data_IF_749348335667
#
_entry.id   IF_749348335667
#
_cell.length_a   1.000
_cell.length_b   1.000
_cell.length_c   1.000
_cell.angle_alpha   90.00
_cell.angle_beta   90.00
_cell.angle_gamma   90.00
#
_symmetry.space_group_name_H-M   'P 1'
#
loop_
_entity.id
_entity.type
_entity.pdbx_description
1 polymer ?
#
# COMPACT_ATOMS: atom_id res chain seq x y z
N UNK A 1 -14.37 -23.06 11.65
CA UNK A 1 -14.84 -22.87 12.67
C UNK A 1 -14.49 -24.16 13.50
N UNK A 2 -14.04 -25.11 12.46
CA UNK A 2 -13.63 -26.35 13.22
C UNK A 2 -11.99 -26.59 14.08
N UNK A 3 -11.69 -25.34 14.37
CA UNK A 3 -10.57 -25.07 15.63
C UNK A 3 -11.48 -24.42 16.51
N UNK A 4 -11.91 -24.11 16.64
CA UNK A 4 -13.14 -23.47 18.06
C UNK A 4 -11.91 -22.03 18.31
N UNK A 5 -11.90 -21.40 17.36
CA UNK A 5 -11.50 -20.06 17.70
C UNK A 5 -12.08 -18.81 18.27
N UNK A 6 -11.95 -18.25 19.12
CA UNK A 6 -12.43 -17.38 20.27
C UNK A 6 -12.46 -16.36 19.46
N UNK A 7 -12.07 -15.60 18.55
CA UNK A 7 -12.16 -14.58 17.46
C UNK A 7 -10.73 -14.63 16.37
N UNK A 8 -11.18 -13.68 15.43
CA UNK A 8 -10.49 -14.15 14.20
C UNK A 8 -9.76 -12.61 13.61
N UNK A 9 -8.40 -12.01 13.54
CA UNK A 9 -8.04 -11.28 12.59
C UNK A 9 -7.67 -11.48 11.51
N UNK A 10 -8.34 -10.48 10.52
CA UNK A 10 -8.24 -10.57 9.06
C UNK A 10 -8.15 -9.31 8.52
N UNK A 11 -6.88 -9.47 7.21
CA UNK A 11 -6.42 -8.93 6.15
C UNK A 11 -7.58 -9.32 5.18
N UNK A 12 -8.45 -9.05 4.71
CA UNK A 12 -9.31 -9.41 3.18
C UNK A 12 -8.40 -8.61 2.20
N UNK A 13 -8.00 -9.51 1.36
CA UNK A 13 -7.42 -9.25 0.03
C UNK A 13 -8.11 -8.26 -1.14
N UNK A 14 -10.20 -8.78 -0.81
CA UNK A 14 -10.94 -8.07 -1.33
C UNK A 14 -11.86 -8.12 -0.21
N UNK A 15 -13.03 -6.91 -0.89
CA UNK A 15 -13.61 -6.08 0.41
C UNK A 15 -14.43 -6.94 -0.11
N UNK A 16 -14.98 -7.56 -0.46
CA UNK A 16 -16.60 -8.10 -1.00
C UNK A 16 -16.13 -9.70 -0.45
N UNK A 17 -15.26 -10.42 -1.27
CA UNK A 17 -15.27 -11.90 -1.11
C UNK A 17 -15.16 -12.57 0.21
N UNK A 18 -14.67 -12.28 1.08
CA UNK A 18 -14.83 -12.57 2.71
C UNK A 18 -16.35 -11.99 3.42
N UNK A 19 -16.61 -11.09 2.79
CA UNK A 19 -18.00 -10.92 3.86
C UNK A 19 -18.86 -11.85 4.43
N UNK A 20 -19.38 -12.68 3.32
CA UNK A 20 -20.40 -13.93 3.86
C UNK A 20 -19.51 -14.43 4.37
N UNK A 21 -18.28 -15.01 4.39
CA UNK A 21 -17.56 -15.74 5.71
C UNK A 21 -17.37 -15.05 7.15
N UNK A 22 -17.00 -13.86 6.90
CA UNK A 22 -17.06 -12.80 8.04
C UNK A 22 -18.60 -13.10 9.02
N UNK A 23 -19.47 -12.48 8.01
CA UNK A 23 -20.98 -12.68 8.68
C UNK A 23 -21.42 -14.10 9.09
N UNK A 24 -20.90 -15.13 8.74
CA UNK A 24 -21.04 -16.22 9.38
C UNK A 24 -20.39 -16.39 10.92
N UNK A 25 -19.40 -16.37 10.79
CA UNK A 25 -18.20 -16.15 11.90
C UNK A 25 -19.30 -15.27 13.31
N UNK A 26 -19.62 -14.10 12.52
CA UNK A 26 -20.12 -13.12 13.62
C UNK A 26 -21.47 -13.88 14.11
N UNK A 27 -22.07 -14.53 13.06
CA UNK A 27 -23.65 -15.74 13.66
C UNK A 27 -23.35 -16.57 14.57
N UNK A 28 -22.08 -17.25 14.25
CA UNK A 28 -21.55 -17.77 15.17
C UNK A 28 -21.05 -17.25 16.19
N UNK A 29 -21.18 -16.26 16.58
CA UNK A 29 -20.83 -14.91 18.11
C UNK A 29 -19.02 -15.70 18.01
N UNK A 30 -18.27 -15.71 16.61
CA UNK A 30 -16.64 -15.82 16.95
C UNK A 30 -16.56 -14.56 16.25
N UNK A 31 -16.25 -13.13 17.31
CA UNK A 31 -16.14 -11.46 16.79
C UNK A 31 -14.44 -11.45 15.69
N UNK A 32 -14.51 -10.83 14.90
CA UNK A 32 -14.14 -10.27 13.52
C UNK A 32 -12.91 -9.01 13.69
N UNK A 33 -11.62 -8.90 13.68
CA UNK A 33 -11.30 -7.41 14.03
C UNK A 33 -10.64 -7.99 12.50
N UNK A 34 -11.14 -6.51 11.73
CA UNK A 34 -10.25 -6.08 10.55
C UNK A 34 -8.90 -5.74 10.51
N UNK A 35 -8.35 -6.11 9.40
CA UNK A 35 -6.28 -5.43 9.86
C UNK A 35 -6.18 -5.07 7.99
N UNK A 36 -5.32 -3.61 7.91
CA UNK A 36 -4.84 -3.76 6.89
C UNK A 36 -6.09 -3.31 5.52
N UNK A 37 -6.51 -3.85 4.68
CA UNK A 37 -7.57 -3.74 4.25
C UNK A 37 -9.29 -3.78 4.31
N UNK A 38 -9.75 -2.87 3.73
CA UNK A 38 -11.22 -3.15 4.69
C UNK A 38 -12.56 -3.87 4.19
N UNK A 39 -13.31 -4.23 4.45
CA UNK A 39 -14.05 -5.06 4.33
C UNK A 39 -15.33 -4.08 3.86
N UNK A 40 -16.46 -4.59 3.14
CA UNK A 40 -17.80 -4.04 2.80
C UNK A 40 -18.56 -4.57 3.85
N UNK A 41 -18.47 -4.04 4.68
CA UNK A 41 -19.17 -4.68 6.04
C UNK A 41 -19.01 -3.82 7.60
N UNK A 42 -19.91 -3.17 8.00
CA UNK A 42 -19.57 -2.62 9.35
C UNK A 42 -19.67 -3.60 11.24
N UNK A 43 -20.21 -4.61 10.48
CA UNK A 43 -20.65 -6.41 11.53
C UNK A 43 -18.79 -6.74 12.24
N UNK A 44 -18.00 -6.02 11.83
CA UNK A 44 -16.67 -6.35 12.36
C UNK A 44 -16.33 -5.40 13.96
N UNK A 45 -15.72 -5.77 15.02
CA UNK A 45 -15.81 -5.47 16.09
C UNK A 45 -14.52 -3.82 15.93
N UNK A 46 -13.66 -3.85 14.92
CA UNK A 46 -12.55 -2.63 14.95
C UNK A 46 -11.82 -3.30 13.63
N UNK A 47 -11.39 -1.67 13.02
CA UNK A 47 -10.87 -2.15 11.81
C UNK A 47 -9.53 -0.97 11.82
N UNK A 48 -8.27 -1.87 12.10
CA UNK A 48 -7.16 -1.66 12.40
C UNK A 48 -6.08 -1.42 11.08
N UNK A 49 -6.01 -0.29 10.83
CA UNK A 49 -5.37 0.05 9.13
C UNK A 49 -4.79 1.29 9.00
N UNK A 50 -3.74 1.51 7.92
CA UNK A 50 -3.14 3.03 7.54
C UNK A 50 -4.47 4.06 7.13
N UNK A 51 -4.20 5.09 7.17
CA UNK A 51 -5.13 5.77 6.47
C UNK A 51 -4.69 5.95 4.57
N UNK A 52 -5.15 4.97 3.98
CA UNK A 52 -4.56 4.87 2.89
C UNK A 52 -4.66 5.92 1.78
N UNK A 53 -6.05 6.21 1.98
CA UNK A 53 -6.05 7.63 1.08
C UNK A 53 -5.03 8.98 1.30
N UNK A 54 -4.71 8.84 2.82
CA UNK A 54 -3.68 9.73 2.73
C UNK A 54 -2.08 9.60 2.31
N UNK A 55 -2.12 8.41 2.47
CA UNK A 55 -0.69 7.66 1.71
C UNK A 55 -0.89 7.65 -0.01
N UNK A 56 -2.28 7.81 -0.40
CA UNK A 56 -2.19 8.29 -1.78
C UNK A 56 -1.87 9.60 -1.90
N UNK A 57 -2.46 10.53 -1.32
CA UNK A 57 -2.24 11.99 -1.49
C UNK A 57 -0.34 12.11 -1.07
N UNK A 58 0.13 11.75 0.20
CA UNK A 58 1.53 11.73 -0.20
C UNK A 58 2.18 11.03 -1.25
N UNK A 59 2.16 9.80 -1.78
CA UNK A 59 2.51 9.91 -3.51
C UNK A 59 2.29 10.91 -4.30
N UNK A 60 0.89 11.49 -4.42
CA UNK A 60 0.71 12.21 -5.43
C UNK A 60 1.49 13.56 -4.84
N UNK A 61 1.72 14.24 -4.18
CA UNK A 61 2.13 15.28 -3.59
C UNK A 61 3.67 15.13 -4.13
N UNK A 62 5.00 13.96 -3.42
CA UNK A 62 5.61 13.78 -3.68
C UNK A 62 6.56 13.65 -5.10
N UNK A 63 5.53 13.05 -5.85
CA UNK A 63 5.50 12.74 -7.70
C UNK A 63 5.59 13.91 -8.06
N UNK A 64 4.41 14.88 -7.53
CA UNK A 64 4.13 16.32 -8.54
C UNK A 64 5.50 17.21 -8.13
N UNK A 65 5.98 17.02 -6.63
CA UNK A 65 6.74 17.94 -6.94
C UNK A 65 8.29 17.55 -7.40
N UNK A 66 8.75 16.34 -7.50
CA UNK A 66 9.96 15.64 -8.12
C UNK A 66 9.40 16.33 -9.88
N UNK A 67 8.39 16.27 -10.40
CA UNK A 67 8.51 17.06 -11.59
C UNK A 67 8.25 18.16 -12.18
N UNK A 68 8.33 18.87 -10.49
CA UNK A 68 7.37 19.97 -10.77
C UNK A 68 6.28 20.75 -10.79
N UNK A 69 5.70 20.38 -11.19
CA UNK A 69 4.01 19.94 -11.01
C UNK A 69 3.40 20.30 -12.76
N UNK A 70 5.14 19.32 -13.94
CA UNK A 70 4.22 19.11 -14.90
C UNK A 70 4.85 17.83 -15.56
N UNK A 71 3.90 17.66 -16.36
CA UNK A 71 4.86 16.58 -17.42
C UNK A 71 4.12 15.28 -17.33
N UNK A 72 3.91 13.78 -17.63
CA UNK A 72 3.14 13.03 -18.09
C UNK A 72 3.27 11.80 -17.05
N UNK A 73 2.05 11.09 -16.34
CA UNK A 73 2.33 9.94 -15.34
C UNK A 73 1.31 9.33 -15.51
N UNK A 74 1.86 8.08 -14.68
CA UNK A 74 1.21 7.02 -15.40
C UNK A 74 0.92 6.26 -13.54
N UNK A 75 -0.24 5.89 -13.51
CA UNK A 75 -1.08 4.85 -12.21
C UNK A 75 -1.27 3.54 -12.85
N UNK A 76 0.15 2.73 -12.19
CA UNK A 76 0.10 1.39 -12.41
C UNK A 76 -0.84 0.71 -11.07
N UNK A 77 -2.37 0.29 -11.38
CA UNK A 77 -3.18 -0.04 -10.46
C UNK A 77 -2.84 -1.56 -9.95
N UNK A 78 -3.07 -1.84 -8.77
CA UNK A 78 -3.30 -2.86 -8.25
C UNK A 78 -3.96 -4.24 -8.91
N UNK A 79 -4.28 -4.06 -7.88
CA UNK A 79 -6.58 -5.34 -8.36
C UNK A 79 -7.30 -4.87 -8.33
N UNK A 80 -8.55 -5.40 -9.09
CA UNK A 80 -10.02 -4.71 -8.44
C UNK A 80 -10.66 -5.79 -7.09
N UNK A 81 -11.02 -4.90 -6.32
CA UNK A 81 -12.21 -4.75 -5.10
C UNK A 81 -10.62 -4.75 -3.77
N UNK A 82 -9.40 -4.43 -4.13
CA UNK A 82 -8.52 -4.25 -2.99
C UNK A 82 -8.96 -2.56 -2.64
N UNK A 83 -9.98 -2.69 -1.33
CA UNK A 83 -10.01 -1.75 -0.85
C UNK A 83 -9.05 -0.90 -0.26
N UNK A 84 -7.66 -1.30 0.29
CA UNK A 84 -6.68 -0.31 0.54
C UNK A 84 -6.19 0.34 -0.49
N UNK A 85 -5.73 -0.43 -1.88
CA UNK A 85 -4.94 0.28 -2.68
C UNK A 85 -5.79 0.66 -3.77
N UNK A 86 -7.42 0.74 -3.55
CA UNK A 86 -8.14 1.59 -4.24
C UNK A 86 -8.22 3.21 -3.71
N UNK A 87 -8.42 3.11 -2.17
CA UNK A 87 -8.25 3.94 -1.72
C UNK A 87 -6.68 5.02 -1.70
N UNK A 88 -5.93 4.56 -2.27
CA UNK A 88 -4.64 4.86 -2.42
C UNK A 88 -4.73 5.66 -3.93
N UNK A 89 -4.86 4.76 -4.62
CA UNK A 89 -5.53 4.75 -5.74
C UNK A 89 -6.03 6.36 -5.98
N UNK A 90 -7.53 6.57 -5.49
CA UNK A 90 -8.54 7.94 -4.88
C UNK A 90 -7.25 8.71 -4.57
N UNK A 91 -6.41 8.76 -3.83
CA UNK A 91 -5.82 10.12 -2.90
C UNK A 91 -4.86 10.62 -3.87
N UNK A 92 -4.17 9.27 -4.66
CA UNK A 92 -3.11 9.72 -5.22
C UNK A 92 -3.87 10.99 -6.78
N UNK A 93 -4.92 9.96 -7.07
CA UNK A 93 -5.41 10.82 -8.36
C UNK A 93 -6.19 12.42 -8.16
N UNK A 94 -6.78 11.91 -6.85
CA UNK A 94 -7.52 13.68 -6.35
C UNK A 94 -6.24 14.70 -5.91
N UNK A 95 -5.12 14.42 -5.58
CA UNK A 95 -3.86 15.06 -5.36
C UNK A 95 -3.29 15.58 -6.92
N UNK A 96 -3.39 14.64 -8.03
CA UNK A 96 -2.82 15.38 -9.05
C UNK A 96 -4.05 16.39 -9.64
N UNK A 97 -5.44 15.74 -9.64
CA UNK A 97 -6.41 16.42 -9.79
C UNK A 97 -6.24 18.44 -8.81
N UNK A 98 -6.80 18.15 -7.67
CA UNK A 98 -6.75 19.21 -6.88
C UNK A 98 -5.05 19.85 -7.29
N UNK A 99 -4.18 19.30 -6.77
CA UNK A 99 -2.70 20.19 -6.64
C UNK A 99 -1.95 20.68 -8.08
N UNK A 100 -1.76 19.65 -8.72
CA UNK A 100 -0.82 19.56 -9.62
C UNK A 100 -1.42 18.91 -11.31
N UNK A 101 -2.74 20.50 -11.38
CA UNK A 101 -3.24 20.41 -12.60
C UNK A 101 -2.95 19.96 -13.80
N UNK A 102 -1.66 20.55 -13.93
CA UNK A 102 -0.91 20.62 -15.60
C UNK A 102 0.15 18.71 -15.95
N UNK A 103 -0.04 17.58 -14.77
CA UNK A 103 0.51 17.04 -14.52
C UNK A 103 -0.71 15.95 -15.58
N UNK A 104 -0.22 15.24 -16.86
CA UNK A 104 -1.49 14.40 -17.72
C UNK A 104 -0.73 12.92 -17.44
N UNK A 105 -2.43 12.62 -16.39
CA UNK A 105 -1.98 11.47 -16.55
C UNK A 105 -2.53 10.23 -18.26
N UNK A 106 -1.39 9.68 -18.03
CA UNK A 106 -1.23 8.90 -19.60
C UNK A 106 -2.13 7.66 -19.66
N UNK A 107 -2.63 7.35 -17.94
CA UNK A 107 -2.76 6.01 -18.30
C UNK A 107 -3.16 5.52 -16.11
N UNK A 108 -4.75 5.12 -16.32
CA UNK A 108 -4.78 4.99 -14.92
C UNK A 108 -5.55 3.62 -14.79
N UNK A 109 -5.96 2.64 -16.00
CA UNK A 109 -6.77 1.83 -16.42
C UNK A 109 -6.02 0.62 -16.39
N UNK A 110 -5.02 0.63 -16.05
CA UNK A 110 -3.80 -0.84 -16.18
C UNK A 110 -4.18 -1.43 -15.08
N UNK A 111 -3.94 -2.81 -14.64
CA UNK A 111 -3.62 -3.57 -13.33
C UNK A 111 -2.57 -3.82 -13.41
N UNK A 112 -2.07 -4.58 -12.56
CA UNK A 112 -0.59 -5.22 -12.12
C UNK A 112 -0.97 -6.78 -12.00
N UNK A 113 -2.04 -7.14 -11.14
CA UNK A 113 -2.55 -8.08 -10.89
C UNK A 113 -1.61 -8.24 -9.42
N UNK A 114 -1.96 -9.75 -8.96
CA UNK A 114 -1.26 -9.85 -7.25
C UNK A 114 0.10 -10.07 -7.24
N UNK A 115 0.34 -10.24 -8.39
CA UNK A 115 1.70 -11.03 -8.58
C UNK A 115 3.12 -10.17 -9.39
N UNK A 116 4.09 -10.28 -8.76
CA UNK A 116 5.57 -9.66 -9.24
C UNK A 116 5.52 -10.07 -10.96
N UNK A 117 5.31 -11.28 -11.37
CA UNK A 117 5.22 -11.60 -12.24
C UNK A 117 4.08 -11.11 -13.78
N UNK A 118 2.92 -10.86 -13.18
CA UNK A 118 1.82 -10.31 -13.81
C UNK A 118 1.84 -8.51 -13.61
N UNK A 119 2.77 -7.98 -12.58
CA UNK A 119 3.26 -7.10 -12.31
C UNK A 119 3.93 -6.30 -13.25
N UNK A 120 5.00 -6.79 -13.69
CA UNK A 120 6.22 -7.22 -14.61
C UNK A 120 5.68 -6.87 -16.28
N UNK A 121 4.77 -8.05 -16.60
CA UNK A 121 4.06 -7.73 -17.74
C UNK A 121 3.23 -6.41 -18.35
N UNK A 122 2.09 -6.43 -16.84
CA UNK A 122 1.91 -5.02 -17.03
C UNK A 122 2.71 -3.64 -17.34
N UNK A 123 3.85 -3.38 -16.24
CA UNK A 123 5.18 -2.49 -16.65
C UNK A 123 5.22 -2.26 -17.84
N UNK A 124 5.95 -3.45 -18.71
CA UNK A 124 6.25 -3.75 -19.40
C UNK A 124 5.56 -3.09 -20.66
N UNK A 125 3.97 -3.26 -20.98
CA UNK A 125 2.81 -3.27 -21.82
C UNK A 125 3.15 -1.42 -21.57
N UNK A 126 2.78 -1.00 -20.19
CA UNK A 126 3.00 0.54 -20.65
C UNK A 126 4.47 1.04 -21.13
N UNK A 127 5.03 0.83 -20.89
CA UNK A 127 6.67 1.31 -21.32
C UNK A 127 6.32 1.08 -22.85
N UNK A 128 6.43 -0.23 -23.30
CA UNK A 128 6.06 0.05 -24.62
C UNK A 128 5.01 0.69 -25.13
N UNK A 129 4.13 1.30 -24.61
CA UNK A 129 2.83 2.52 -24.96
C UNK A 129 3.67 3.50 -24.97
N UNK A 130 3.86 3.84 -23.46
CA UNK A 130 4.31 4.84 -23.35
C UNK A 130 6.10 5.71 -22.67
N UNK A 131 6.65 5.05 -22.66
CA UNK A 131 8.02 4.60 -22.29
C UNK A 131 9.34 5.71 -22.40
N UNK A 132 8.18 6.58 -23.82
CA UNK A 132 8.75 7.70 -24.65
C UNK A 132 8.38 9.00 -23.93
N UNK A 133 7.23 9.21 -23.41
CA UNK A 133 6.43 10.05 -22.78
C UNK A 133 6.58 10.43 -21.54
N UNK A 134 6.21 8.82 -20.92
CA UNK A 134 6.41 9.26 -19.41
C UNK A 134 7.18 9.90 -18.33
N UNK A 135 6.68 10.86 -17.48
CA UNK A 135 8.22 11.65 -16.62
C UNK A 135 8.25 10.94 -15.04
N UNK A 136 6.90 10.35 -14.45
CA UNK A 136 6.80 9.78 -13.61
C UNK A 136 5.35 8.90 -13.35
N UNK A 137 6.04 7.91 -12.51
CA UNK A 137 5.03 6.39 -11.97
C UNK A 137 4.46 6.42 -10.51
N UNK A 138 3.38 6.35 -10.57
CA UNK A 138 2.87 5.77 -9.08
C UNK A 138 2.39 3.99 -8.95
N UNK A 139 3.00 3.45 -8.36
CA UNK A 139 2.67 1.79 -7.95
C UNK A 139 2.04 1.85 -6.31
N UNK A 140 1.05 1.46 -5.90
CA UNK A 140 -0.22 1.48 -4.61
C UNK A 140 0.34 0.34 -3.48
N UNK A 141 1.64 -0.41 -4.07
CA UNK A 141 1.75 -1.65 -3.60
C UNK A 141 2.89 -2.25 -3.52
N UNK A 142 3.44 -2.77 -3.43
CA UNK A 142 5.23 -3.96 -3.15
C UNK A 142 4.98 -4.42 -4.66
N UNK A 143 4.20 -5.09 -4.86
CA UNK A 143 4.58 -6.38 -5.68
C UNK A 143 4.70 -5.24 -7.55
N UNK A 144 3.54 -4.06 -7.87
CA UNK A 144 3.67 -3.28 -8.65
C UNK A 144 4.75 -2.12 -8.62
N UNK A 145 5.73 -2.31 -7.37
CA UNK A 145 6.28 -0.86 -7.32
C UNK A 145 7.62 -2.02 -7.83
N UNK A 146 8.01 -3.00 -7.18
CA UNK A 146 9.44 -4.19 -7.65
C UNK A 146 9.27 -4.42 -9.07
N UNK A 147 7.92 -4.67 -9.71
CA UNK A 147 8.10 -4.69 -10.59
C UNK A 147 8.10 -3.97 -11.95
N UNK A 148 8.04 -2.46 -11.59
CA UNK A 148 7.75 -1.58 -12.58
C UNK A 148 9.54 -1.05 -12.12
N UNK A 149 9.68 -1.25 -11.31
CA UNK A 149 11.13 -0.41 -10.81
C UNK A 149 12.18 -1.18 -11.71
N UNK A 150 12.26 -2.74 -11.86
CA UNK A 150 12.95 -3.79 -12.58
C UNK A 150 12.47 -3.29 -14.23
N UNK A 151 11.33 -3.19 -14.69
CA UNK A 151 10.79 -2.69 -16.04
C UNK A 151 12.00 -1.88 -16.01
N UNK A 152 12.02 -1.04 -15.77
CA UNK A 152 12.43 0.61 -15.84
C UNK A 152 13.55 0.41 -16.24
N UNK A 153 14.31 -0.46 -15.31
CA UNK A 153 15.78 -0.90 -15.14
C UNK A 153 16.29 -1.59 -16.60
N UNK A 154 15.22 -2.46 -17.14
CA UNK A 154 15.50 -3.26 -18.15
C UNK A 154 15.37 -2.46 -19.40
N UNK A 155 14.67 -1.01 -19.28
CA UNK A 155 14.46 -0.42 -20.43
C UNK A 155 16.00 0.82 -20.21
N UNK A 156 16.63 1.16 -19.47
CA UNK A 156 17.66 2.28 -19.06
C UNK A 156 16.96 3.44 -18.55
N UNK A 157 15.65 3.80 -18.11
CA UNK A 157 14.82 4.75 -17.69
C UNK A 157 14.57 4.65 -16.29
N UNK A 158 15.59 3.42 -15.33
CA UNK A 158 15.32 3.88 -13.95
C UNK A 158 16.70 5.08 -13.63
N UNK A 159 16.79 4.90 -12.25
CA UNK A 159 17.62 6.31 -11.48
C UNK A 159 17.28 7.76 -11.70
N UNK A 160 15.74 8.05 -11.86
CA UNK A 160 15.13 9.23 -12.12
C UNK A 160 14.99 9.57 -13.01
N UNK A 161 15.39 8.96 -14.54
CA UNK A 161 14.93 9.31 -15.49
C UNK A 161 13.64 9.16 -15.93
N UNK A 162 13.14 8.35 -15.22
CA UNK A 162 11.73 8.73 -14.59
C UNK A 162 11.39 8.61 -13.61
N UNK A 163 10.49 9.28 -13.22
CA UNK A 163 10.60 9.46 -11.46
C UNK A 163 9.81 8.35 -11.18
N UNK A 164 10.03 7.37 -10.04
CA UNK A 164 8.77 6.69 -9.43
C UNK A 164 8.47 6.62 -8.10
N UNK A 165 7.51 6.58 -7.70
CA UNK A 165 6.67 6.68 -6.20
C UNK A 165 6.26 5.28 -5.93
N UNK A 166 6.59 4.38 -5.12
CA UNK A 166 5.94 3.22 -5.11
C UNK A 166 5.57 3.27 -3.48
N UNK A 167 4.85 2.13 -2.61
CA UNK A 167 4.60 1.79 -1.44
C UNK A 167 5.14 0.82 -1.01
N UNK A 168 4.98 0.50 0.47
CA UNK A 168 5.31 -0.58 1.23
C UNK A 168 6.95 -0.82 1.22
N UNK A 169 7.71 -1.17 2.51
CA UNK A 169 9.02 -1.36 2.54
C UNK A 169 9.57 -2.44 2.33
N UNK A 170 9.28 -3.29 1.35
CA UNK A 170 10.08 -4.80 1.43
C UNK A 170 11.40 -4.63 1.18
N UNK A 171 12.26 -5.72 1.35
CA UNK A 171 13.61 -5.38 0.63
C UNK A 171 14.21 -5.27 -0.32
N UNK A 172 13.40 -5.25 -1.26
CA UNK A 172 13.36 -4.90 -2.90
C UNK A 172 13.16 -3.35 -3.01
N UNK A 173 12.25 -3.21 -2.10
CA UNK A 173 11.83 -1.45 -2.48
C UNK A 173 12.53 -0.61 -1.82
N UNK A 174 12.89 -1.55 -0.69
CA UNK A 174 14.40 -0.12 0.08
C UNK A 174 15.53 0.05 -0.82
N UNK A 175 16.17 -0.87 -0.76
CA UNK A 175 17.19 -1.67 -2.18
C UNK A 175 17.01 0.01 -3.08
N UNK A 176 15.97 -0.75 -3.65
CA UNK A 176 15.71 0.17 -5.25
C UNK A 176 15.64 1.60 -4.48
N UNK A 177 14.79 2.38 -3.52
CA UNK A 177 14.83 3.37 -2.85
C UNK A 177 16.05 4.34 -2.77
N UNK A 178 17.29 3.21 -1.81
CA UNK A 178 18.52 3.52 -1.75
C UNK A 178 19.64 3.47 -3.28
N UNK A 179 19.29 3.07 -3.94
CA UNK A 179 19.77 2.85 -5.58
C UNK A 179 19.35 4.29 -6.17
N UNK A 180 18.43 4.95 -5.86
CA UNK A 180 17.93 6.02 -6.50
C UNK A 180 16.51 5.44 -7.41
N UNK A 181 16.49 4.08 -8.11
CA UNK A 181 15.73 3.80 -8.83
C UNK A 181 14.22 4.04 -8.63
N UNK A 182 13.95 4.49 -7.30
CA UNK A 182 12.33 4.75 -6.59
C UNK A 182 12.61 6.29 -5.87
N UNK A 183 12.03 7.38 -6.48
CA UNK A 183 12.07 8.93 -5.80
C UNK A 183 11.47 8.39 -4.48
N UNK A 184 10.60 7.73 -3.69
CA UNK A 184 9.86 7.99 -2.78
C UNK A 184 9.21 6.51 -2.50
N UNK A 185 8.64 5.80 -0.81
CA UNK A 185 8.27 5.06 -0.49
C UNK A 185 7.51 5.49 0.32
N UNK A 186 5.41 5.17 0.04
CA UNK A 186 5.22 5.17 1.28
C UNK A 186 4.81 4.32 2.03
N UNK A 187 4.82 4.20 3.26
CA UNK A 187 5.44 3.01 4.50
C UNK A 187 4.12 3.58 5.02
N UNK A 188 3.56 2.39 5.68
CA UNK A 188 2.73 1.88 6.76
C UNK A 188 3.80 1.29 8.01
N UNK A 189 3.13 0.68 8.94
CA UNK A 189 3.24 -0.01 10.38
C UNK A 189 2.83 -1.37 10.08
N UNK A 190 2.78 -2.27 9.27
CA UNK A 190 2.30 -3.44 9.61
C UNK A 190 3.27 -4.50 10.56
N UNK A 191 3.86 -4.27 11.32
CA UNK A 191 4.55 -4.63 12.94
C UNK A 191 2.91 -4.03 13.85
N UNK A 192 3.23 -2.99 13.62
CA UNK A 192 1.94 -2.29 14.92
C UNK A 192 0.70 -2.66 14.47
N UNK A 193 0.26 -2.77 13.23
CA UNK A 193 -0.66 -3.39 12.66
C UNK A 193 -1.60 -4.87 13.20
N UNK A 194 -0.53 -5.84 13.12
CA UNK A 194 -0.47 -6.81 13.47
C UNK A 194 -0.90 -6.68 14.80
N UNK A 195 -0.14 -6.11 15.99
CA UNK A 195 0.28 -6.00 17.17
C UNK A 195 -1.08 -5.62 17.74
N UNK A 196 -1.72 -4.33 17.57
CA UNK A 196 -2.92 -3.58 17.86
C UNK A 196 -4.13 -4.72 17.23
N UNK A 197 -4.24 -5.26 16.28
CA UNK A 197 -5.55 -6.49 15.60
C UNK A 197 -5.39 -7.22 16.48
N UNK A 198 -4.42 -7.81 17.24
CA UNK A 198 -4.71 -9.22 18.18
C UNK A 198 -4.89 -8.33 19.64
N UNK A 199 -4.24 -7.69 20.22
CA UNK A 199 -4.44 -6.59 21.27
C UNK A 199 -6.24 -6.46 21.50
N UNK A 200 -6.59 -5.85 20.00
CA UNK A 200 -7.97 -5.14 19.86
C UNK A 200 -8.77 -6.27 20.49
N UNK A 201 -8.67 -7.13 19.83
CA UNK A 201 -9.63 -8.71 19.86
C UNK A 201 -9.48 -9.28 21.29
N UNK A 202 -8.10 -9.28 22.06
CA UNK A 202 -8.08 -9.33 23.35
C UNK A 202 -8.79 -9.08 24.29
N UNK A 203 -8.46 -7.28 23.86
CA UNK A 203 -9.32 -6.26 25.10
C UNK A 203 -11.04 -6.59 25.09
N UNK A 204 -11.60 -7.16 23.43
CA UNK A 204 -12.78 -7.32 23.29
C UNK A 204 -13.55 -8.39 23.86
N UNK A 205 -12.47 -9.62 24.00
CA UNK A 205 -13.03 -10.80 24.27
C UNK A 205 -13.04 -10.74 25.98
N UNK A 206 -12.35 -10.12 26.85
CA UNK A 206 -12.70 -9.64 28.02
C UNK A 206 -13.58 -8.63 28.09
N UNK A 207 -14.61 -7.94 27.50
CA UNK A 207 -15.68 -7.40 27.54
C UNK A 207 -15.17 -5.69 27.56
N UNK A 208 -13.85 -5.70 27.57
CA UNK A 208 -13.26 -4.12 27.48
C UNK A 208 -13.98 -3.22 26.00
N UNK A 209 -14.46 -1.78 26.05
CA UNK A 209 -14.44 -1.14 25.15
C UNK A 209 -13.54 -0.82 23.95
N UNK A 210 -13.52 -1.21 23.03
CA UNK A 210 -12.66 -1.05 21.58
C UNK A 210 -12.77 -0.11 20.88
N UNK A 211 -11.91 0.65 20.23
CA UNK A 211 -12.26 1.81 19.27
C UNK A 211 -12.80 1.01 17.64
N UNK A 212 -13.91 1.34 17.00
CA UNK A 212 -14.33 1.30 15.67
C UNK A 212 -13.33 1.08 14.94
N UNK A 213 -12.16 2.35 15.10
CA UNK A 213 -11.32 2.36 13.63
C UNK A 213 -9.87 2.88 14.44
N UNK A 214 -9.04 2.35 13.98
CA UNK A 214 -7.49 2.44 14.41
C UNK A 214 -6.67 2.80 13.45
N UNK A 215 -6.23 3.64 13.41
CA UNK A 215 -5.20 4.71 12.62
C UNK A 215 -3.62 4.11 12.72
N UNK A 216 -2.94 3.20 12.03
CA UNK A 216 -1.61 3.42 12.19
C UNK A 216 -0.45 3.95 11.64
N UNK A 217 -1.19 5.42 11.25
CA UNK A 217 -0.23 5.89 10.42
C UNK A 217 0.43 5.67 9.43
N UNK A 218 0.74 6.44 8.67
CA UNK A 218 1.34 6.62 7.44
C UNK A 218 2.14 7.42 7.34
N UNK A 219 3.83 7.55 6.89
CA UNK A 219 5.09 8.28 6.33
C UNK A 219 5.52 8.16 4.57
N UNK A 220 6.47 8.84 4.36
CA UNK A 220 6.88 9.26 2.82
C UNK A 220 8.50 8.62 3.46
N UNK A 221 8.76 7.89 3.44
CA UNK A 221 10.50 7.30 2.85
C UNK A 221 10.86 7.81 1.91
N UNK A 222 12.09 8.58 1.56
CA UNK A 222 12.68 9.37 0.53
C UNK A 222 14.27 8.70 0.99
N UNK A 223 15.39 8.72 -0.60
CA UNK A 223 16.66 8.90 -0.11
C UNK A 223 17.39 10.21 0.78
N UNK A 224 16.60 11.20 0.90
CA UNK A 224 16.94 12.20 2.05
C UNK A 224 16.91 11.76 3.04
N UNK A 225 15.66 11.15 3.85
CA UNK A 225 14.59 11.02 5.04
C UNK A 225 15.17 9.23 5.61
N UNK A 226 16.01 8.30 4.79
CA UNK A 226 15.10 7.12 5.35
C UNK A 226 16.26 6.94 6.20
N UNK A 227 17.34 7.19 6.36
CA UNK A 227 18.17 6.93 7.64
C UNK A 227 17.79 7.41 8.89
N UNK A 228 16.92 8.42 9.36
CA UNK A 228 16.21 9.37 10.21
C UNK A 228 15.54 7.59 11.48
N UNK A 229 15.41 7.95 12.93
CA UNK A 229 15.84 7.05 13.01
C UNK A 229 14.21 6.07 12.99
N UNK A 230 12.94 7.21 12.92
CA UNK A 230 11.87 6.50 12.82
C UNK A 230 11.11 6.07 11.69
N UNK A 231 11.80 7.08 10.71
CA UNK A 231 11.30 6.06 9.30
C UNK A 231 12.48 4.66 8.83
N UNK A 232 13.54 4.99 9.85
CA UNK A 232 14.60 3.90 9.70
C UNK A 232 13.93 2.33 10.20
N UNK A 233 13.13 2.62 11.21
CA UNK A 233 12.33 1.69 11.91
C UNK A 233 11.42 1.09 11.07
N UNK A 234 10.75 1.72 10.30
CA UNK A 234 9.40 1.06 9.03
C UNK A 234 10.42 0.59 7.95
N UNK A 235 11.34 0.80 7.60
CA UNK A 235 11.91 0.19 6.66
C UNK A 235 12.65 -1.02 6.72
N UNK A 236 13.51 -0.82 8.26
CA UNK A 236 13.81 -1.95 8.61
C UNK A 236 13.50 -2.50 10.40
N UNK A 237 12.03 -2.91 10.09
CA UNK A 237 11.24 -3.33 11.55
C UNK A 237 12.02 -4.48 12.46
N UNK A 238 13.06 -4.74 13.30
CA UNK A 238 13.16 -5.74 13.90
C UNK A 238 12.57 -6.67 14.54
N UNK A 239 11.68 -7.56 13.38
CA UNK A 239 11.14 -8.59 12.77
C UNK A 239 11.94 -9.89 13.78
N UNK A 240 13.33 -9.88 13.48
CA UNK A 240 14.10 -10.92 14.30
C UNK A 240 14.30 -11.28 15.90
N UNK A 241 13.75 -9.97 16.43
CA UNK A 241 13.53 -9.67 17.72
C UNK A 241 12.19 -10.73 18.53
N UNK A 242 11.47 -10.71 17.54
CA UNK A 242 9.72 -11.15 17.72
C UNK A 242 9.55 -12.42 17.46
N UNK A 243 10.70 -12.94 16.56
CA UNK A 243 10.61 -14.00 15.72
C UNK A 243 11.72 -15.31 16.33
N UNK A 244 12.23 -14.92 17.18
CA UNK A 244 13.22 -15.94 17.84
C UNK A 244 13.11 -16.02 19.05
N UNK A 245 11.90 -16.48 19.98
CA UNK A 245 11.41 -16.55 20.86
C UNK A 245 10.62 -18.10 20.99
#
# INVERSE_FOLDING_TARGET
MSRRASGIVLAPLDSQALMQPVENCIKAQVPVVIIDSGLKSDQYVSFVATDNYKGGQLAGERLGQLLGGKGNVILLRYAVGSASTEAREAGFLDTLKTKFQDLKLLSADQYAGPTRETGYQASQNLLNRFGNEVNGIFCPCEPPTIAMAKALRDIGKAGGKVMMVGFDSGSQSVLDLKNGDVQGLVVQNPVLMGYLGVMTMVKHLRGEKVEKRIDTGVVLATPENMEQPEIKELLYPPIDKYLNE
#
